data_IF_100792848477
#
_entry.id   IF_100792848477
#
_cell.length_a   1.000
_cell.length_b   1.000
_cell.length_c   1.000
_cell.angle_alpha   90.00
_cell.angle_beta   90.00
_cell.angle_gamma   90.00
#
_symmetry.space_group_name_H-M   'P 1'
#
loop_
_entity.id
_entity.type
_entity.pdbx_description
1 polymer ?
#
# COMPACT_ATOMS: atom_id res chain seq x y z
N UNK A 1 -32.03 26.18 -39.99
CA UNK A 1 -30.43 26.41 -39.64
C UNK A 1 -30.04 26.36 -38.80
N UNK A 2 -29.03 26.61 -38.23
CA UNK A 2 -28.12 26.89 -37.16
C UNK A 2 -27.95 28.37 -37.45
N UNK A 3 -28.45 29.77 -36.47
CA UNK A 3 -27.63 31.12 -36.72
C UNK A 3 -26.59 31.51 -36.93
N UNK A 4 -26.16 32.42 -37.08
CA UNK A 4 -24.34 32.83 -37.47
C UNK A 4 -24.30 33.22 -35.44
N UNK A 5 -25.34 33.51 -34.75
CA UNK A 5 -24.95 33.89 -32.95
C UNK A 5 -24.63 32.44 -32.61
N UNK A 6 -25.44 31.67 -32.99
CA UNK A 6 -25.26 30.58 -32.27
C UNK A 6 -24.23 29.67 -32.89
N UNK A 7 -23.85 30.03 -34.04
CA UNK A 7 -22.27 29.35 -34.69
C UNK A 7 -21.03 29.91 -33.46
N UNK A 8 -20.97 31.81 -33.50
CA UNK A 8 -20.04 32.21 -32.93
C UNK A 8 -20.08 31.77 -31.18
N UNK A 9 -21.16 31.83 -30.78
CA UNK A 9 -21.32 30.82 -29.51
C UNK A 9 -20.75 30.22 -29.02
N UNK A 10 -21.22 28.62 -30.17
CA UNK A 10 -20.54 27.07 -30.04
C UNK A 10 -18.81 27.82 -30.49
N UNK A 11 -18.33 28.14 -30.83
CA UNK A 11 -16.92 28.40 -31.20
C UNK A 11 -16.00 28.63 -29.66
N UNK A 12 -16.76 30.24 -29.10
CA UNK A 12 -16.66 30.51 -27.86
C UNK A 12 -16.59 29.63 -26.83
N UNK A 13 -18.04 28.74 -26.99
CA UNK A 13 -17.58 27.62 -25.87
C UNK A 13 -16.59 26.82 -25.78
N UNK A 14 -16.33 26.26 -27.11
CA UNK A 14 -15.13 25.06 -27.54
C UNK A 14 -14.21 25.59 -26.51
N UNK A 15 -13.57 26.98 -27.20
CA UNK A 15 -12.47 27.59 -27.10
C UNK A 15 -12.17 27.60 -25.29
N UNK A 16 -13.15 28.12 -24.93
CA UNK A 16 -13.03 28.01 -23.34
C UNK A 16 -13.32 26.77 -23.03
N UNK A 17 -13.60 25.96 -23.46
CA UNK A 17 -13.39 24.11 -23.13
C UNK A 17 -12.42 23.88 -22.95
N UNK A 18 -11.14 23.72 -24.31
CA UNK A 18 -10.18 23.38 -24.54
C UNK A 18 -9.07 24.19 -23.87
N UNK A 19 -9.35 25.95 -23.06
CA UNK A 19 -8.73 26.11 -22.40
C UNK A 19 -8.47 25.76 -21.20
N UNK A 20 -9.81 25.30 -20.31
CA UNK A 20 -10.26 24.63 -19.29
C UNK A 20 -9.58 23.33 -19.29
N UNK A 21 -9.77 22.52 -20.51
CA UNK A 21 -9.24 21.27 -20.58
C UNK A 21 -7.39 21.49 -20.50
N UNK A 22 -7.07 22.07 -21.52
CA UNK A 22 -5.03 22.45 -20.94
C UNK A 22 -4.61 22.95 -19.53
N UNK A 23 -5.63 23.70 -19.06
CA UNK A 23 -5.51 24.35 -17.42
C UNK A 23 -5.28 23.23 -16.53
N UNK A 24 -5.98 21.93 -16.91
CA UNK A 24 -6.07 20.79 -15.68
C UNK A 24 -4.91 20.22 -15.58
N UNK A 25 -4.35 20.08 -14.26
CA UNK A 25 -3.81 19.12 -13.87
C UNK A 25 -3.82 17.46 -13.94
N UNK A 26 -3.00 16.50 -14.16
CA UNK A 26 -3.46 15.15 -14.69
C UNK A 26 -4.32 14.71 -13.44
N UNK A 27 -4.33 14.91 -12.22
CA UNK A 27 -5.68 14.48 -11.67
C UNK A 27 -7.51 15.10 -11.74
N UNK A 28 -7.49 16.06 -12.03
CA UNK A 28 -8.35 17.07 -12.62
C UNK A 28 -9.08 16.78 -13.89
N UNK A 29 -7.97 16.17 -14.60
CA UNK A 29 -8.64 15.37 -16.11
C UNK A 29 -8.57 13.90 -15.85
N UNK A 30 -8.28 13.61 -15.05
CA UNK A 30 -9.34 11.98 -14.09
C UNK A 30 -10.53 11.84 -14.18
N UNK A 31 -10.53 13.47 -13.32
CA UNK A 31 -11.77 13.39 -12.05
C UNK A 31 -12.53 14.00 -13.13
N UNK A 32 -12.72 14.48 -14.37
CA UNK A 32 -13.39 15.31 -15.50
C UNK A 32 -14.17 14.16 -16.49
N UNK A 33 -13.24 12.93 -16.73
CA UNK A 33 -13.54 12.20 -17.86
C UNK A 33 -14.27 10.88 -16.24
N UNK A 34 -15.64 10.43 -17.17
CA UNK A 34 -16.80 9.47 -16.83
C UNK A 34 -15.86 8.40 -16.42
N UNK A 35 -15.13 7.65 -16.98
CA UNK A 35 -14.71 6.60 -16.44
C UNK A 35 -13.99 7.12 -15.14
N UNK A 36 -13.11 7.80 -14.98
CA UNK A 36 -12.20 8.36 -13.97
C UNK A 36 -12.75 8.79 -12.81
N UNK A 37 -14.58 9.15 -12.76
CA UNK A 37 -15.26 9.40 -11.85
C UNK A 37 -15.51 7.92 -10.80
N UNK A 38 -16.17 7.46 -12.14
CA UNK A 38 -16.82 5.74 -11.75
C UNK A 38 -15.43 4.55 -11.11
N UNK A 39 -14.12 5.37 -11.19
CA UNK A 39 -12.91 4.53 -10.73
C UNK A 39 -13.22 4.14 -9.04
N UNK A 40 -13.65 3.01 -8.42
CA UNK A 40 -14.03 3.43 -7.29
C UNK A 40 -12.24 2.88 -6.59
N UNK A 41 -11.96 3.00 -5.61
CA UNK A 41 -10.42 2.57 -4.56
C UNK A 41 -10.44 1.37 -4.64
N UNK A 42 -9.09 0.65 -4.77
CA UNK A 42 -8.87 -0.35 -4.91
C UNK A 42 -8.84 -0.73 -3.11
N UNK A 43 -9.70 -1.86 -3.57
CA UNK A 43 -10.07 -2.34 -2.01
C UNK A 43 -11.94 -2.42 -1.64
N UNK A 44 -12.07 -1.27 -2.03
CA UNK A 44 -13.38 -0.78 -1.62
C UNK A 44 -14.50 -1.66 -2.07
N UNK A 45 -14.42 -2.10 -3.18
CA UNK A 45 -15.69 -3.17 -3.51
C UNK A 45 -15.55 -4.33 -3.52
N UNK A 46 -14.68 -5.13 -2.59
CA UNK A 46 -14.78 -6.09 -2.11
C UNK A 46 -14.63 -7.45 -3.30
N UNK A 47 -14.07 -6.73 -4.45
CA UNK A 47 -14.14 -7.63 -5.77
C UNK A 47 -12.39 -7.98 -6.33
N UNK A 48 -11.52 -7.42 -5.78
CA UNK A 48 -9.95 -7.53 -5.98
C UNK A 48 -9.44 -8.99 -5.65
N UNK A 49 -8.28 -9.66 -5.69
CA UNK A 49 -8.07 -10.84 -5.47
C UNK A 49 -7.26 -10.72 -4.14
N UNK A 50 -6.79 -9.63 -3.78
CA UNK A 50 -6.23 -9.20 -2.40
C UNK A 50 -7.06 -8.78 -1.17
N UNK A 51 -6.62 -9.35 -0.10
CA UNK A 51 -7.08 -8.40 0.98
C UNK A 51 -6.14 -7.23 1.49
N UNK A 52 -5.93 -6.16 2.04
CA UNK A 52 -5.53 -5.11 1.80
C UNK A 52 -5.54 -4.88 3.52
N UNK A 53 -4.19 -5.20 4.05
CA UNK A 53 -3.94 -4.97 5.89
C UNK A 53 -3.52 -3.35 5.44
N UNK A 54 -3.65 -2.57 5.97
CA UNK A 54 -3.05 -1.40 6.33
C UNK A 54 -2.51 -1.19 7.65
N UNK A 55 -1.39 -0.82 7.67
CA UNK A 55 -0.73 -0.92 9.08
C UNK A 55 0.06 0.95 9.33
N UNK A 56 -0.30 1.31 8.39
CA UNK A 56 0.76 2.95 8.63
C UNK A 56 -0.79 3.52 7.50
N UNK A 57 -0.64 4.86 7.98
CA UNK A 57 -1.81 5.84 7.01
C UNK A 57 -1.00 6.72 5.73
N UNK A 58 -1.11 6.61 4.72
CA UNK A 58 -0.78 6.87 3.24
C UNK A 58 0.02 7.90 3.69
N UNK A 59 -0.54 9.09 4.10
CA UNK A 59 0.26 10.41 4.28
C UNK A 59 1.72 10.47 4.66
N UNK A 60 2.07 9.37 5.79
CA UNK A 60 3.36 9.24 5.93
C UNK A 60 4.79 9.29 5.09
N UNK A 61 3.93 9.13 3.75
CA UNK A 61 4.78 8.84 2.98
C UNK A 61 4.87 9.42 1.41
N UNK A 62 5.71 9.51 0.71
CA UNK A 62 5.96 10.23 -0.83
C UNK A 62 5.89 9.33 -1.43
N UNK A 63 6.51 8.22 -1.75
CA UNK A 63 6.81 7.03 -2.41
C UNK A 63 6.72 5.50 -2.35
N UNK A 64 5.56 5.06 -2.88
CA UNK A 64 5.57 3.46 -2.90
C UNK A 64 6.39 1.83 -4.01
N UNK A 65 6.55 1.49 -3.25
CA UNK A 65 6.97 0.30 -4.20
C UNK A 65 6.21 -1.17 -3.74
N UNK A 66 5.87 -2.01 -4.09
CA UNK A 66 5.28 -3.22 -4.21
C UNK A 66 6.05 -4.33 -4.24
N UNK A 67 6.30 -5.43 -3.38
CA UNK A 67 7.25 -6.28 -4.03
C UNK A 67 6.60 -7.66 -3.10
N UNK A 68 6.70 -8.84 -4.25
CA UNK A 68 6.82 -10.39 -3.68
C UNK A 68 7.14 -10.48 -2.16
N UNK A 69 6.70 -11.36 -1.18
CA UNK A 69 7.26 -11.61 0.37
C UNK A 69 6.99 -13.01 0.09
N UNK A 70 7.89 -13.73 -0.64
CA UNK A 70 7.27 -15.26 -0.87
C UNK A 70 6.94 -15.64 -1.95
N UNK A 71 6.47 -16.45 -1.99
CA UNK A 71 5.41 -16.93 -3.37
C UNK A 71 5.11 -15.90 -4.18
N UNK A 72 5.07 -16.13 -5.48
CA UNK A 72 4.26 -14.55 -6.42
C UNK A 72 2.73 -14.20 -6.23
N UNK A 73 2.34 -13.95 -6.05
CA UNK A 73 0.95 -13.54 -5.86
C UNK A 73 0.44 -14.04 -4.49
N UNK A 74 0.67 -14.70 -3.94
CA UNK A 74 0.46 -15.14 -2.52
C UNK A 74 0.65 -13.61 -1.38
N UNK A 75 1.51 -13.31 -0.71
CA UNK A 75 1.76 -12.17 -0.08
C UNK A 75 2.56 -10.90 -1.16
N UNK A 76 2.41 -9.91 -0.58
CA UNK A 76 2.90 -8.40 -1.58
C UNK A 76 3.24 -7.50 0.02
N UNK A 77 4.15 -7.16 -0.38
CA UNK A 77 4.37 -5.89 0.83
C UNK A 77 4.48 -4.38 0.01
N UNK A 78 3.44 -3.38 0.45
CA UNK A 78 3.73 -2.06 0.28
C UNK A 78 4.22 -1.35 0.73
N UNK A 79 5.94 -1.21 0.27
CA UNK A 79 7.20 -0.46 1.08
C UNK A 79 6.57 1.30 0.60
N UNK A 80 6.37 1.95 1.74
CA UNK A 80 6.61 3.62 1.65
C UNK A 80 7.86 4.29 1.75
N UNK A 81 8.31 5.16 1.07
CA UNK A 81 9.56 6.09 1.69
C UNK A 81 9.04 7.31 2.31
N UNK A 82 8.88 7.39 3.74
CA UNK A 82 9.08 8.68 3.86
C UNK A 82 10.21 9.89 4.06
N UNK A 83 9.58 11.01 4.41
CA UNK A 83 9.88 12.33 3.98
C UNK A 83 11.53 12.34 5.03
N UNK A 84 11.94 11.53 5.69
CA UNK A 84 13.02 11.44 6.08
C UNK A 84 14.11 10.37 5.51
N UNK A 85 13.26 9.62 4.04
CA UNK A 85 14.13 9.02 3.81
C UNK A 85 13.98 7.22 3.81
N UNK A 86 13.80 6.86 4.99
CA UNK A 86 13.53 5.97 5.80
C UNK A 86 12.20 5.12 4.75
N UNK A 87 12.78 3.86 4.21
CA UNK A 87 11.44 3.13 4.22
C UNK A 87 10.98 1.84 5.21
N UNK A 88 9.45 2.30 5.12
CA UNK A 88 8.79 1.24 6.34
C UNK A 88 7.76 0.70 5.11
N UNK A 89 6.43 -0.23 5.82
CA UNK A 89 6.17 -1.11 5.57
C UNK A 89 4.30 0.29 5.53
N UNK A 90 3.46 0.28 4.40
CA UNK A 90 2.45 0.96 4.44
C UNK A 90 1.43 0.08 4.53
N UNK A 91 1.44 -1.18 4.17
CA UNK A 91 0.30 -2.19 3.99
C UNK A 91 0.81 -3.51 3.75
N UNK A 92 0.05 -4.57 3.48
CA UNK A 92 0.47 -5.79 3.32
C UNK A 92 -1.03 -6.39 2.56
N UNK A 93 -0.53 -6.98 1.06
CA UNK A 93 -1.33 -7.76 0.11
C UNK A 93 -1.44 -8.95 0.65
N UNK A 94 -2.83 -9.68 0.82
CA UNK A 94 -2.48 -11.26 0.94
C UNK A 94 -3.92 -11.55 0.41
N UNK A 95 -3.27 -12.70 -0.64
CA UNK A 95 -4.40 -13.39 -1.69
C UNK A 95 -5.74 -13.95 -0.58
N UNK A 96 -6.67 -13.94 -1.54
CA UNK A 96 -7.78 -14.41 -1.17
C UNK A 96 -7.84 -16.05 -0.95
N UNK A 97 -6.86 -16.63 -1.39
CA UNK A 97 -6.42 -17.91 -1.57
C UNK A 97 -6.44 -18.14 0.13
N UNK A 98 -5.03 -17.45 0.24
CA UNK A 98 -4.21 -17.56 1.68
C UNK A 98 -4.92 -17.27 3.13
N UNK A 99 -5.91 -16.69 3.04
CA UNK A 99 -7.00 -16.67 4.37
C UNK A 99 -8.34 -16.32 3.84
N UNK A 100 -9.06 -16.32 5.61
CA UNK A 100 -10.42 -16.45 5.17
C UNK A 100 -11.21 -15.41 6.28
N UNK A 101 -11.86 -15.06 6.17
CA UNK A 101 -12.57 -13.56 7.18
C UNK A 101 -13.32 -14.69 8.03
N UNK A 102 -13.27 -14.14 9.27
CA UNK A 102 -14.18 -14.55 10.65
C UNK A 102 -14.37 -13.86 11.74
N UNK A 103 -15.57 -13.07 11.75
CA UNK A 103 -16.00 -12.28 13.28
C UNK A 103 -15.68 -11.01 12.35
N UNK A 104 -15.46 -10.78 11.64
CA UNK A 104 -14.67 -9.50 10.56
C UNK A 104 -13.16 -9.27 11.18
N UNK A 105 -12.44 -10.61 11.42
CA UNK A 105 -11.20 -10.54 11.58
C UNK A 105 -10.64 -11.46 10.36
N UNK A 106 -9.50 -11.22 9.79
CA UNK A 106 -8.77 -11.85 8.58
C UNK A 106 -7.62 -12.70 9.43
N UNK A 107 -8.05 -13.79 8.81
CA UNK A 107 -7.51 -15.41 9.52
C UNK A 107 -6.60 -15.39 8.33
N UNK A 108 -5.00 -15.71 8.42
CA UNK A 108 -4.06 -16.07 7.69
C UNK A 108 -3.95 -17.60 7.52
N UNK A 109 -4.25 -18.32 6.47
CA UNK A 109 -4.36 -19.69 6.33
C UNK A 109 -2.56 -20.00 6.10
N UNK A 110 -1.67 -20.01 4.81
CA UNK A 110 -0.62 -19.74 4.53
C UNK A 110 0.80 -19.44 5.94
N UNK A 111 1.55 -20.39 6.00
CA UNK A 111 2.43 -20.25 6.58
C UNK A 111 3.41 -19.42 6.57
N UNK A 112 3.79 -19.26 5.66
CA UNK A 112 5.04 -17.90 5.15
C UNK A 112 4.38 -16.95 5.58
N UNK A 113 3.15 -16.66 5.07
CA UNK A 113 2.62 -15.01 5.06
C UNK A 113 1.82 -15.04 6.86
N UNK A 114 1.62 -15.72 7.77
CA UNK A 114 1.32 -16.30 9.09
C UNK A 114 2.86 -15.94 9.48
N UNK A 115 3.71 -16.32 9.29
CA UNK A 115 5.30 -15.97 10.04
C UNK A 115 5.70 -14.66 9.81
N UNK A 116 5.00 -14.19 8.71
CA UNK A 116 6.05 -13.01 8.16
C UNK A 116 4.90 -11.85 9.11
N UNK A 117 3.82 -12.06 9.13
CA UNK A 117 2.48 -11.11 9.66
C UNK A 117 2.44 -11.48 10.97
N UNK A 118 3.08 -11.89 11.75
CA UNK A 118 3.13 -12.52 13.25
C UNK A 118 3.55 -11.22 14.26
N UNK A 119 4.44 -10.97 13.31
CA UNK A 119 4.71 -9.73 13.88
C UNK A 119 4.12 -8.11 13.92
N UNK A 120 3.25 -8.63 12.91
CA UNK A 120 1.99 -7.63 13.73
C UNK A 120 1.08 -7.34 14.99
N UNK A 121 0.94 -6.08 15.72
CA UNK A 121 0.20 -6.21 16.96
C UNK A 121 -0.99 -6.21 17.05
N UNK A 122 -2.01 -6.79 17.70
CA UNK A 122 -3.40 -7.13 17.69
C UNK A 122 -3.94 -7.84 16.21
N UNK A 123 -5.24 -8.49 16.40
CA UNK A 123 -5.58 -8.73 15.59
C UNK A 123 -5.87 -7.69 14.45
N UNK A 124 -6.32 -8.67 12.75
CA UNK A 124 -6.64 -8.13 12.05
C UNK A 124 -7.84 -7.93 11.39
N UNK A 125 -8.39 -6.33 11.59
CA UNK A 125 -10.06 -6.12 11.57
C UNK A 125 -10.12 -5.42 10.65
N UNK A 126 -11.72 -6.01 9.96
CA UNK A 126 -12.01 -5.28 8.76
C UNK A 126 -12.75 -4.23 9.31
N UNK A 127 -11.78 -3.53 8.17
CA UNK A 127 -12.81 -1.95 7.90
C UNK A 127 -13.48 -1.70 7.37
N UNK A 128 -13.45 -1.90 5.74
CA UNK A 128 -14.34 -1.82 4.68
C UNK A 128 -14.16 -2.90 3.49
N UNK A 129 -15.14 -3.46 2.86
CA UNK A 129 -14.78 -3.99 1.37
C UNK A 129 -13.67 -5.18 2.06
N UNK A 130 -12.26 -5.24 0.94
CA UNK A 130 -11.33 -5.82 1.05
C UNK A 130 -10.33 -5.07 1.82
N UNK A 131 -10.36 -4.01 2.65
CA UNK A 131 -9.34 -3.24 3.57
C UNK A 131 -9.63 -3.71 5.11
N UNK A 132 -8.49 -4.03 5.75
CA UNK A 132 -8.53 -4.50 6.83
C UNK A 132 -7.67 -3.81 7.86
N UNK A 133 -7.03 -3.67 8.78
CA UNK A 133 -6.21 -2.66 9.38
C UNK A 133 -5.80 -3.41 10.90
N UNK A 134 -4.41 -3.46 10.93
CA UNK A 134 -3.34 -3.98 11.58
C UNK A 134 -2.54 -2.80 12.22
N UNK A 135 -2.10 -3.39 13.55
CA UNK A 135 -0.62 -2.10 14.11
C UNK A 135 0.35 -2.67 13.90
N UNK A 136 1.00 -1.84 13.26
CA UNK A 136 2.63 -2.05 13.03
C UNK A 136 3.54 -3.08 14.72
N UNK A 137 4.34 -3.98 15.11
CA UNK A 137 4.68 -4.40 15.89
C UNK A 137 5.00 -3.09 17.21
N UNK A 138 4.79 -3.06 18.69
CA UNK A 138 5.44 -2.51 19.06
C UNK A 138 6.84 -1.61 19.45
N UNK A 139 6.62 -0.09 19.42
CA UNK A 139 8.19 0.43 19.40
C UNK A 139 8.96 0.20 21.14
N UNK A 140 10.18 -0.92 21.14
CA UNK A 140 10.35 -0.94 21.71
C UNK A 140 11.25 0.61 22.20
N UNK A 141 11.17 0.74 23.45
CA UNK A 141 11.69 1.76 24.35
C UNK A 141 13.58 1.59 24.09
N UNK A 142 14.43 2.58 24.06
CA UNK A 142 15.58 2.92 23.95
C UNK A 142 16.32 2.35 25.13
N UNK A 143 15.80 2.69 25.90
CA UNK A 143 16.79 2.13 27.28
C UNK A 143 16.82 0.56 27.29
N UNK A 144 15.65 -0.24 26.88
CA UNK A 144 15.28 -1.48 26.74
C UNK A 144 15.79 -2.27 25.75
N UNK A 145 16.49 -1.51 24.52
CA UNK A 145 17.14 -2.54 23.68
C UNK A 145 18.72 -2.36 24.27
N UNK A 146 19.68 -3.59 23.68
CA UNK A 146 19.35 -4.23 22.39
C UNK A 146 18.21 -5.45 23.30
N UNK A 147 17.50 -5.96 22.26
CA UNK A 147 16.37 -6.80 22.83
C UNK A 147 16.99 -8.34 22.94
N UNK A 148 16.82 -9.27 23.15
CA UNK A 148 17.24 -10.52 22.93
C UNK A 148 17.29 -11.10 21.58
N UNK A 149 16.65 -10.44 20.47
CA UNK A 149 16.28 -10.91 19.20
C UNK A 149 17.88 -10.35 18.33
N UNK A 150 17.53 -8.78 18.88
CA UNK A 150 18.98 -7.90 18.32
C UNK A 150 20.00 -8.59 18.73
N UNK A 151 20.91 -8.90 20.00
CA UNK A 151 21.80 -9.53 20.53
C UNK A 151 21.96 -10.28 19.52
N UNK A 152 20.77 -11.93 19.28
CA UNK A 152 21.38 -12.76 18.44
C UNK A 152 21.01 -12.66 17.13
N UNK A 153 20.87 -11.73 16.30
CA UNK A 153 21.25 -11.26 14.91
C UNK A 153 22.39 -10.34 15.06
N UNK A 154 22.71 -9.71 16.02
CA UNK A 154 24.17 -9.31 16.06
C UNK A 154 25.42 -10.83 16.04
N UNK A 155 25.09 -11.27 16.95
CA UNK A 155 26.39 -12.50 17.11
C UNK A 155 25.98 -13.37 15.77
N UNK A 156 24.92 -13.54 15.04
CA UNK A 156 25.17 -14.26 14.01
C UNK A 156 26.23 -13.53 12.66
N UNK A 157 26.00 -12.15 12.77
CA UNK A 157 26.04 -11.26 11.67
C UNK A 157 27.68 -11.48 11.86
N UNK A 158 28.03 -11.32 13.16
CA UNK A 158 29.39 -10.97 13.48
C UNK A 158 30.26 -12.42 13.03
N UNK A 159 29.51 -13.58 13.18
CA UNK A 159 30.08 -14.75 12.81
C UNK A 159 29.99 -14.78 11.26
N UNK A 160 29.22 -14.28 10.76
CA UNK A 160 28.87 -14.10 9.32
C UNK A 160 29.57 -13.49 8.42
N UNK A 161 30.58 -11.70 9.55
CA UNK A 161 31.50 -11.37 9.17
C UNK A 161 32.90 -11.87 9.17
N UNK A 162 33.11 -12.69 10.05
CA UNK A 162 33.90 -13.48 10.49
C UNK A 162 34.61 -14.28 9.44
N UNK A 163 33.37 -15.56 8.87
CA UNK A 163 33.43 -16.50 7.91
C UNK A 163 33.84 -15.73 6.61
N UNK A 164 33.48 -14.40 6.26
CA UNK A 164 33.95 -14.05 5.35
C UNK A 164 35.44 -13.58 5.19
N UNK A 165 35.46 -13.10 6.37
CA UNK A 165 37.12 -12.49 6.21
C UNK A 165 38.27 -13.39 6.26
N UNK A 166 38.13 -14.77 6.49
CA UNK A 166 38.43 -15.75 6.33
C UNK A 166 38.62 -16.81 4.99
N UNK A 167 37.82 -16.47 4.12
CA UNK A 167 37.43 -16.84 2.99
C UNK A 167 38.02 -16.29 1.77
N UNK A 168 39.38 -15.12 2.20
CA UNK A 168 40.34 -14.81 1.72
C UNK A 168 41.49 -15.23 1.94
#
# INVERSE_FOLDING_TARGET
MTTSKQKIAAKKNVKKAQEKWKSMTHRQHALAQPQGRDRKKPGTTGKGKFFRIEIRPKNEFKTFRIHDVGKKGGLERLAGKRSSGSWDTVAWLVSKKDAKIRNRELIIKEIHAKTVLKNLSGPIMRVKGDIFRAHSRANVPERLKPTPAMKRAQKINIKKAQRARWKK
#
